data_IF_207798295550
#
_entry.id   IF_207798295550
#
_cell.length_a   1.000
_cell.length_b   1.000
_cell.length_c   1.000
_cell.angle_alpha   90.00
_cell.angle_beta   90.00
_cell.angle_gamma   90.00
#
_symmetry.space_group_name_H-M   'P 1'
#
loop_
_entity.id
_entity.type
_entity.pdbx_description
1 polymer ?
#
# COMPACT_ATOMS: atom_id res chain seq x y z
N UNK A 1 44.34 16.69 -46.90
CA UNK A 1 43.20 15.40 -46.60
C UNK A 1 43.33 13.82 -46.72
N UNK A 2 43.40 13.09 -45.42
CA UNK A 2 43.42 11.97 -45.94
C UNK A 2 42.51 11.42 -47.13
N UNK A 3 42.73 10.14 -47.55
CA UNK A 3 42.05 9.12 -48.26
C UNK A 3 40.93 8.89 -47.27
N UNK A 4 39.64 8.33 -48.26
CA UNK A 4 39.04 7.24 -48.07
C UNK A 4 38.80 5.98 -48.45
N UNK A 5 39.02 4.81 -47.57
CA UNK A 5 38.82 3.63 -48.01
C UNK A 5 37.55 2.95 -48.21
N UNK A 6 36.89 2.96 -49.66
CA UNK A 6 35.40 2.39 -49.59
C UNK A 6 35.05 0.63 -49.83
N UNK A 7 34.51 0.53 -49.36
CA UNK A 7 33.75 -1.38 -49.63
C UNK A 7 32.40 -0.90 -49.98
N UNK A 8 31.93 -1.31 -51.62
CA UNK A 8 31.07 -1.56 -51.84
C UNK A 8 30.96 -2.54 -53.16
N UNK A 9 29.27 -3.28 -52.67
CA UNK A 9 29.06 -4.44 -53.84
C UNK A 9 28.03 -3.52 -55.24
N UNK A 10 28.02 -3.48 -55.59
CA UNK A 10 27.46 -3.65 -56.67
C UNK A 10 26.05 -3.91 -56.73
N UNK A 11 25.04 -2.93 -57.51
CA UNK A 11 23.28 -2.82 -57.52
C UNK A 11 23.07 -4.16 -58.62
N UNK A 12 22.42 -4.97 -57.73
CA UNK A 12 21.62 -6.17 -58.56
C UNK A 12 20.33 -5.61 -59.27
N UNK A 13 20.00 -6.46 -60.38
CA UNK A 13 18.77 -6.03 -61.23
C UNK A 13 17.83 -6.80 -61.16
N UNK A 14 18.02 -8.08 -60.94
CA UNK A 14 17.20 -9.11 -61.26
C UNK A 14 16.99 -10.19 -59.80
N UNK A 15 17.82 -10.12 -59.11
CA UNK A 15 17.82 -10.65 -57.69
C UNK A 15 18.68 -10.19 -56.81
N UNK A 16 18.60 -10.86 -55.54
CA UNK A 16 19.53 -10.43 -54.22
C UNK A 16 20.54 -9.82 -54.10
N UNK A 17 20.78 -8.82 -53.93
CA UNK A 17 22.17 -8.37 -54.10
C UNK A 17 23.31 -8.79 -53.09
N UNK A 18 24.45 -8.58 -53.88
CA UNK A 18 25.93 -9.28 -53.05
C UNK A 18 26.32 -8.91 -51.55
N UNK A 19 27.10 -9.86 -50.88
CA UNK A 19 27.43 -9.36 -49.38
C UNK A 19 28.80 -8.86 -49.17
N UNK A 20 28.95 -8.49 -47.81
CA UNK A 20 30.30 -8.09 -47.42
C UNK A 20 30.55 -8.98 -46.29
N UNK A 21 31.41 -10.02 -46.00
CA UNK A 21 31.98 -10.38 -45.40
C UNK A 21 32.99 -10.40 -45.06
N UNK A 22 32.98 -9.63 -43.48
CA UNK A 22 34.57 -9.99 -42.97
C UNK A 22 34.37 -11.04 -41.68
N UNK A 23 35.54 -11.96 -41.36
CA UNK A 23 36.04 -13.12 -40.87
C UNK A 23 37.54 -12.71 -40.46
N UNK A 24 37.48 -13.27 -38.95
CA UNK A 24 38.99 -13.48 -38.39
C UNK A 24 39.17 -14.94 -38.19
N UNK A 25 40.60 -15.31 -38.44
CA UNK A 25 41.23 -16.66 -38.11
C UNK A 25 40.13 -17.60 -37.32
N UNK A 26 39.90 -19.19 -37.95
CA UNK A 26 39.76 -19.85 -36.69
C UNK A 26 41.55 -20.50 -35.86
N UNK A 27 40.74 -21.28 -34.89
CA UNK A 27 42.23 -21.86 -34.33
C UNK A 27 41.53 -23.37 -33.29
N UNK A 28 42.04 -24.50 -33.90
CA UNK A 28 41.76 -25.61 -33.22
C UNK A 28 42.63 -25.85 -31.79
N UNK A 29 43.22 -24.98 -30.96
CA UNK A 29 44.28 -25.40 -30.06
C UNK A 29 44.22 -24.48 -29.36
N UNK A 30 44.48 -22.80 -29.71
CA UNK A 30 44.17 -21.56 -28.80
C UNK A 30 43.08 -20.80 -28.98
N UNK A 31 43.04 -19.41 -28.87
CA UNK A 31 42.24 -17.94 -28.71
C UNK A 31 42.31 -17.98 -30.18
N UNK A 32 41.09 -17.98 -31.34
CA UNK A 32 40.50 -17.32 -32.23
C UNK A 32 40.61 -16.22 -32.56
N UNK A 33 40.97 -15.10 -33.75
CA UNK A 33 41.53 -13.92 -34.28
C UNK A 33 40.21 -13.23 -34.22
N UNK A 34 40.31 -11.71 -33.56
CA UNK A 34 39.74 -10.95 -33.16
C UNK A 34 39.61 -9.81 -34.91
N UNK A 35 38.15 -9.26 -34.92
CA UNK A 35 37.79 -7.97 -35.37
C UNK A 35 37.47 -6.63 -34.56
N UNK A 36 38.18 -5.99 -34.76
CA UNK A 36 38.27 -4.37 -34.15
C UNK A 36 38.09 -3.33 -35.01
N UNK A 37 36.73 -2.81 -34.52
CA UNK A 37 36.50 -1.32 -35.20
C UNK A 37 36.27 -0.13 -34.50
N UNK A 38 36.93 0.96 -35.15
CA UNK A 38 37.27 2.21 -34.20
C UNK A 38 37.67 3.52 -35.01
N UNK A 39 36.97 4.44 -34.91
CA UNK A 39 36.92 5.73 -35.20
C UNK A 39 37.96 6.67 -34.98
N UNK A 40 38.58 7.38 -35.66
CA UNK A 40 39.55 8.12 -35.21
C UNK A 40 39.67 9.24 -33.69
N UNK A 41 40.41 9.09 -33.90
CA UNK A 41 40.35 10.01 -32.27
C UNK A 41 40.90 11.75 -33.21
N UNK A 42 40.13 12.55 -32.67
CA UNK A 42 40.81 14.11 -31.96
C UNK A 42 41.79 14.25 -31.13
N UNK A 43 42.32 14.53 -31.71
CA UNK A 43 43.31 15.44 -30.03
C UNK A 43 43.14 17.01 -29.42
N UNK A 44 42.25 17.41 -30.52
CA UNK A 44 41.93 19.02 -29.74
C UNK A 44 40.33 19.52 -30.09
N UNK A 45 39.75 18.21 -30.62
CA UNK A 45 38.49 18.62 -31.13
C UNK A 45 38.04 16.78 -31.11
N UNK A 46 36.86 17.05 -31.65
CA UNK A 46 35.78 15.51 -31.53
C UNK A 46 36.40 14.66 -32.61
N UNK A 47 36.25 13.38 -31.57
CA UNK A 47 36.29 11.83 -32.58
C UNK A 47 35.50 11.93 -33.76
N UNK A 48 35.89 10.89 -34.66
CA UNK A 48 34.91 10.38 -35.27
C UNK A 48 34.05 9.24 -35.04
N UNK A 49 32.77 9.36 -35.78
CA UNK A 49 31.46 8.21 -35.76
C UNK A 49 31.91 6.86 -36.23
N UNK A 50 31.41 6.11 -35.40
CA UNK A 50 30.97 4.71 -36.08
C UNK A 50 29.24 4.47 -36.35
N UNK A 51 28.94 3.81 -37.48
CA UNK A 51 27.36 4.14 -37.39
C UNK A 51 27.63 2.99 -38.43
N UNK A 52 26.42 1.54 -37.56
CA UNK A 52 25.85 0.66 -38.53
C UNK A 52 24.60 0.64 -38.34
N UNK A 53 24.06 0.31 -39.67
CA UNK A 53 23.01 0.02 -39.96
C UNK A 53 22.35 -0.39 -41.00
N UNK A 54 20.41 -1.12 -41.18
CA UNK A 54 20.53 -1.18 -42.19
C UNK A 54 19.55 -0.67 -42.72
N UNK A 55 19.80 -1.12 -44.33
CA UNK A 55 19.10 0.15 -44.84
C UNK A 55 17.71 0.18 -45.04
N UNK A 56 16.50 1.18 -45.63
CA UNK A 56 15.15 1.02 -45.51
C UNK A 56 14.87 0.58 -46.24
N UNK A 57 13.43 -0.50 -46.06
CA UNK A 57 12.81 -1.45 -47.01
C UNK A 57 12.23 -0.25 -48.20
N UNK A 58 11.74 -1.34 -49.23
CA UNK A 58 11.03 -0.60 -50.35
C UNK A 58 9.48 -0.23 -49.58
N UNK A 59 8.61 0.13 -51.14
CA UNK A 59 6.98 0.08 -50.66
C UNK A 59 6.49 -0.89 -50.18
N UNK A 60 6.70 -2.36 -50.09
CA UNK A 60 6.49 -3.41 -49.55
C UNK A 60 7.39 -4.11 -49.18
N UNK A 61 7.60 -4.98 -48.07
CA UNK A 61 8.47 -5.65 -47.26
C UNK A 61 9.12 -4.70 -46.04
N UNK A 62 10.04 -5.30 -45.59
CA UNK A 62 10.49 -5.54 -44.12
C UNK A 62 11.99 -4.71 -44.28
N UNK A 63 12.45 -3.81 -43.51
CA UNK A 63 13.60 -3.73 -43.26
C UNK A 63 14.79 -4.66 -42.62
N UNK A 64 15.88 -5.20 -43.38
CA UNK A 64 16.65 -6.05 -42.51
C UNK A 64 16.82 -6.00 -41.03
N UNK A 65 17.72 -6.98 -40.04
CA UNK A 65 17.41 -6.91 -39.04
C UNK A 65 19.01 -6.59 -39.01
N UNK A 66 19.34 -6.02 -37.39
CA UNK A 66 20.44 -5.64 -36.91
C UNK A 66 20.55 -7.29 -35.62
N UNK A 67 21.71 -7.60 -35.43
CA UNK A 67 21.87 -8.46 -34.38
C UNK A 67 23.49 -8.56 -34.16
N UNK A 68 23.50 -8.37 -32.48
CA UNK A 68 24.48 -8.75 -31.79
C UNK A 68 24.55 -9.87 -30.74
N UNK A 69 25.50 -10.78 -30.61
CA UNK A 69 25.71 -12.12 -30.02
C UNK A 69 26.88 -12.91 -29.68
N UNK A 70 26.98 -13.27 -28.42
CA UNK A 70 28.45 -13.40 -28.11
C UNK A 70 27.92 -14.94 -28.71
N UNK A 71 28.50 -15.54 -28.55
CA UNK A 71 29.18 -17.74 -29.19
C UNK A 71 28.38 -18.25 -28.13
N UNK A 72 27.81 -19.72 -28.51
CA UNK A 72 27.73 -20.37 -27.20
C UNK A 72 28.93 -21.57 -27.16
N UNK A 73 28.47 -21.94 -26.01
CA UNK A 73 29.58 -22.84 -25.92
C UNK A 73 29.37 -24.05 -24.59
N UNK A 74 29.67 -25.17 -25.15
CA UNK A 74 29.38 -26.64 -24.50
C UNK A 74 30.51 -26.87 -23.56
N UNK A 75 30.91 -26.07 -22.76
CA UNK A 75 31.97 -26.76 -21.69
C UNK A 75 32.57 -24.45 -21.85
N UNK A 76 32.16 -24.48 -20.47
CA UNK A 76 32.41 -23.15 -19.77
C UNK A 76 31.65 -21.72 -19.94
N UNK A 77 32.01 -20.71 -20.01
CA UNK A 77 31.04 -19.77 -19.88
C UNK A 77 31.01 -18.77 -21.23
N UNK A 78 30.10 -18.39 -21.69
CA UNK A 78 29.66 -17.52 -23.07
C UNK A 78 30.33 -16.44 -22.70
N UNK A 79 30.64 -15.25 -23.98
CA UNK A 79 31.18 -13.90 -23.89
C UNK A 79 30.09 -13.04 -23.46
N UNK A 80 30.53 -12.19 -23.11
CA UNK A 80 30.00 -10.97 -22.51
C UNK A 80 29.49 -9.76 -23.77
N UNK A 81 28.55 -8.97 -23.88
CA UNK A 81 28.13 -7.84 -24.90
C UNK A 81 28.12 -6.61 -23.75
N UNK A 82 29.06 -5.92 -23.86
CA UNK A 82 29.11 -4.64 -23.15
C UNK A 82 28.41 -3.26 -23.89
N UNK A 83 27.62 -2.94 -23.75
CA UNK A 83 27.15 -1.03 -24.45
C UNK A 83 27.38 -0.28 -23.61
N UNK A 84 28.17 0.73 -23.20
CA UNK A 84 29.00 1.41 -22.65
C UNK A 84 29.12 2.98 -23.39
N UNK A 85 28.91 4.01 -22.38
CA UNK A 85 29.06 5.08 -22.94
C UNK A 85 30.65 4.94 -22.39
N UNK A 86 31.82 6.60 -22.90
CA UNK A 86 32.79 6.76 -22.29
C UNK A 86 32.82 7.55 -21.34
N UNK A 87 33.76 7.51 -19.63
CA UNK A 87 33.83 8.65 -18.99
C UNK A 87 33.85 10.07 -19.20
N UNK A 88 33.36 11.27 -18.68
CA UNK A 88 33.80 12.61 -19.06
C UNK A 88 34.29 13.62 -17.72
N UNK A 89 35.83 13.71 -17.72
CA UNK A 89 36.02 14.35 -17.06
C UNK A 89 35.92 15.65 -16.25
N UNK A 90 35.62 16.00 -17.57
CA UNK A 90 34.36 18.03 -17.51
C UNK A 90 33.50 17.95 -18.04
N UNK A 91 32.20 17.72 -18.10
CA UNK A 91 31.08 17.64 -18.36
C UNK A 91 30.35 16.86 -17.97
N UNK A 92 29.05 16.33 -19.26
CA UNK A 92 28.06 15.08 -19.23
C UNK A 92 28.68 13.88 -19.54
N UNK A 93 28.79 12.87 -19.34
CA UNK A 93 28.43 11.71 -19.75
C UNK A 93 27.33 11.27 -21.37
N UNK A 94 27.89 10.70 -21.85
CA UNK A 94 27.27 10.20 -22.85
C UNK A 94 25.98 9.95 -22.88
N UNK A 95 24.82 9.36 -23.21
CA UNK A 95 23.44 9.13 -23.06
C UNK A 95 23.56 7.43 -24.07
N UNK A 96 22.75 6.34 -23.68
CA UNK A 96 22.50 5.44 -24.40
C UNK A 96 21.00 5.11 -24.39
N UNK A 97 20.18 5.38 -25.56
CA UNK A 97 19.30 5.74 -26.05
C UNK A 97 18.64 4.58 -26.74
N UNK A 98 17.77 3.36 -25.98
CA UNK A 98 17.16 2.34 -26.79
C UNK A 98 15.35 2.93 -26.87
N UNK A 99 15.36 2.67 -28.04
CA UNK A 99 13.75 3.04 -28.55
C UNK A 99 13.40 2.38 -29.59
N UNK A 100 12.02 1.82 -30.07
CA UNK A 100 11.10 1.23 -30.89
C UNK A 100 10.41 2.49 -31.60
N UNK A 101 10.39 2.13 -33.04
CA UNK A 101 9.93 3.12 -33.92
C UNK A 101 8.53 2.81 -33.69
N UNK A 102 7.49 3.74 -33.85
CA UNK A 102 6.22 4.69 -34.25
C UNK A 102 5.51 3.37 -35.39
N UNK A 103 4.87 2.33 -35.04
CA UNK A 103 3.56 1.72 -36.29
C UNK A 103 2.43 2.59 -36.25
N UNK A 104 1.89 2.87 -37.50
CA UNK A 104 0.89 3.27 -37.86
C UNK A 104 -0.43 2.75 -38.09
N UNK A 105 -0.27 0.91 -38.64
CA UNK A 105 -1.25 0.39 -38.56
C UNK A 105 -1.19 -0.85 -38.27
N UNK A 106 -0.39 -1.04 -37.26
CA UNK A 106 -0.56 -2.22 -36.57
C UNK A 106 -0.06 -1.84 -34.79
N UNK A 107 0.11 -3.21 -34.26
CA UNK A 107 0.26 -3.08 -33.39
C UNK A 107 2.15 -2.70 -32.94
N UNK A 108 2.55 -1.53 -31.82
CA UNK A 108 4.07 -1.25 -31.71
C UNK A 108 5.01 -2.48 -31.89
N UNK A 109 5.84 -2.16 -32.15
CA UNK A 109 7.22 -3.04 -31.60
C UNK A 109 7.81 -3.24 -30.10
N UNK A 110 8.46 -4.12 -29.57
CA UNK A 110 8.50 -4.48 -28.02
C UNK A 110 9.92 -3.83 -27.47
N UNK A 111 10.51 -3.77 -26.27
CA UNK A 111 11.66 -3.43 -25.93
C UNK A 111 11.62 -4.79 -24.83
N UNK A 112 12.20 -6.08 -24.72
CA UNK A 112 12.07 -6.99 -24.05
C UNK A 112 13.47 -7.30 -23.24
N UNK A 113 13.69 -7.24 -21.73
CA UNK A 113 14.81 -7.55 -21.01
C UNK A 113 14.67 -8.85 -20.28
N UNK A 114 15.49 -10.24 -20.24
CA UNK A 114 15.00 -11.10 -19.32
C UNK A 114 16.71 -11.29 -19.43
N UNK A 115 16.90 -12.42 -18.09
CA UNK A 115 18.06 -13.00 -17.83
C UNK A 115 17.97 -14.38 -17.95
N UNK A 116 19.26 -15.00 -17.80
CA UNK A 116 19.19 -16.30 -18.15
C UNK A 116 18.82 -17.10 -16.99
N UNK A 117 18.10 -18.29 -18.24
CA UNK A 117 17.75 -19.47 -16.72
C UNK A 117 18.66 -20.66 -16.71
N UNK A 118 18.53 -21.33 -15.52
CA UNK A 118 19.50 -22.22 -14.89
C UNK A 118 18.62 -23.44 -14.57
N UNK A 119 18.88 -24.64 -14.90
CA UNK A 119 18.27 -25.86 -14.27
C UNK A 119 18.63 -25.96 -13.19
N UNK A 120 19.90 -25.93 -12.48
CA UNK A 120 20.44 -26.76 -11.32
C UNK A 120 20.54 -25.52 -10.04
N UNK A 121 21.01 -24.45 -10.59
CA UNK A 121 21.29 -23.12 -10.05
C UNK A 121 20.69 -21.71 -10.01
N UNK A 122 20.88 -20.77 -9.33
CA UNK A 122 20.85 -19.42 -9.14
C UNK A 122 20.25 -18.83 -10.62
N UNK A 123 19.38 -18.65 -11.10
CA UNK A 123 18.91 -17.77 -12.37
C UNK A 123 19.79 -16.69 -12.63
N UNK A 124 19.56 -15.99 -13.71
CA UNK A 124 20.49 -14.95 -13.79
C UNK A 124 19.20 -13.03 -12.92
N UNK A 125 20.32 -12.21 -12.70
CA UNK A 125 19.28 -10.81 -12.89
C UNK A 125 19.13 -10.01 -13.12
N UNK A 126 18.22 -9.18 -13.40
CA UNK A 126 17.98 -7.18 -13.82
C UNK A 126 18.29 -6.65 -12.89
N UNK A 127 19.12 -5.36 -13.24
CA UNK A 127 19.28 -4.75 -11.99
C UNK A 127 19.17 -3.11 -12.71
N UNK A 128 18.09 -2.49 -12.52
CA UNK A 128 18.45 -1.09 -12.66
C UNK A 128 18.48 0.16 -11.84
N UNK A 129 19.57 0.37 -11.82
CA UNK A 129 20.15 1.98 -10.99
C UNK A 129 20.12 3.36 -11.17
N UNK A 130 20.24 4.46 -10.57
CA UNK A 130 20.82 5.27 -11.14
C UNK A 130 22.37 6.00 -10.66
N UNK A 131 22.92 7.18 -11.29
CA UNK A 131 24.35 7.86 -11.07
C UNK A 131 24.00 8.14 -9.75
N UNK A 132 24.97 8.49 -8.52
CA UNK A 132 25.13 8.80 -7.32
C UNK A 132 25.40 9.94 -7.54
N UNK A 133 24.80 10.92 -7.11
CA UNK A 133 25.36 12.41 -6.70
C UNK A 133 26.18 12.55 -5.15
N UNK A 134 27.67 12.85 -5.73
CA UNK A 134 28.18 13.14 -4.43
C UNK A 134 27.84 14.01 -3.57
N UNK A 135 27.86 15.75 -4.34
CA UNK A 135 27.22 16.97 -3.42
C UNK A 135 25.81 17.53 -4.08
N UNK A 136 25.24 16.79 -5.26
CA UNK A 136 24.00 17.39 -5.19
C UNK A 136 23.09 15.92 -5.27
N UNK A 137 21.67 16.38 -5.93
CA UNK A 137 20.72 15.32 -5.87
C UNK A 137 21.31 14.25 -7.05
N UNK A 138 20.82 12.40 -7.17
CA UNK A 138 21.33 11.64 -7.95
C UNK A 138 19.86 11.34 -8.93
N UNK A 139 19.99 10.70 -9.95
CA UNK A 139 19.45 10.38 -10.67
C UNK A 139 18.05 10.01 -10.21
N UNK A 140 16.71 9.60 -11.03
CA UNK A 140 15.70 8.73 -11.02
C UNK A 140 15.40 8.35 -11.63
N UNK A 141 14.18 7.09 -11.52
CA UNK A 141 13.84 5.94 -12.20
C UNK A 141 12.41 6.43 -12.62
N UNK A 142 12.02 6.33 -13.82
CA UNK A 142 10.47 6.79 -14.33
C UNK A 142 10.08 4.89 -15.24
N UNK A 143 9.21 4.44 -14.58
CA UNK A 143 8.56 3.55 -15.44
C UNK A 143 7.24 4.28 -15.51
N UNK A 144 6.14 4.04 -16.43
CA UNK A 144 5.30 4.51 -16.98
C UNK A 144 4.93 4.03 -18.11
N UNK A 145 3.35 3.60 -18.20
CA UNK A 145 2.40 3.67 -19.46
C UNK A 145 2.07 5.11 -19.78
N UNK A 146 1.89 5.04 -21.17
CA UNK A 146 1.56 5.96 -21.81
C UNK A 146 -0.24 6.06 -21.75
N UNK A 147 -0.67 7.55 -21.86
CA UNK A 147 -2.07 7.35 -22.17
C UNK A 147 -2.99 6.81 -23.17
N UNK A 148 -3.87 6.26 -23.04
CA UNK A 148 -5.00 5.44 -24.32
C UNK A 148 -5.03 6.62 -25.06
N UNK A 149 -5.77 6.89 -26.58
CA UNK A 149 -6.18 7.14 -27.11
C UNK A 149 -7.86 7.69 -26.92
N UNK A 150 -8.73 8.16 -27.62
CA UNK A 150 -10.20 8.46 -27.20
C UNK A 150 -10.81 7.22 -27.51
N UNK A 151 -10.63 6.48 -27.47
CA UNK A 151 -11.02 4.88 -27.49
C UNK A 151 -10.24 3.93 -27.15
N UNK A 152 -9.91 3.75 -26.16
CA UNK A 152 -8.96 2.41 -25.48
C UNK A 152 -8.64 2.64 -23.94
N UNK A 153 -7.82 1.30 -23.34
CA UNK A 153 -7.79 1.31 -21.77
C UNK A 153 -6.22 1.68 -21.83
N UNK A 154 -5.72 2.55 -21.03
CA UNK A 154 -4.23 2.56 -20.76
C UNK A 154 -3.12 1.22 -20.28
N UNK A 155 -2.25 0.84 -20.71
CA UNK A 155 -1.20 -0.25 -19.94
C UNK A 155 -1.39 -0.10 -19.21
N UNK A 156 -1.30 -1.85 -18.42
CA UNK A 156 -1.03 -2.18 -17.05
C UNK A 156 0.15 -1.97 -16.43
N UNK A 157 0.61 -1.69 -15.01
CA UNK A 157 1.79 -1.92 -14.70
C UNK A 157 1.87 -2.88 -13.98
N UNK A 158 2.45 -4.04 -14.19
CA UNK A 158 2.71 -5.07 -12.97
C UNK A 158 3.77 -5.50 -12.33
N UNK A 159 3.96 -5.76 -10.79
CA UNK A 159 5.55 -5.98 -10.51
C UNK A 159 4.95 -7.50 -9.38
N UNK A 160 5.55 -8.37 -10.01
CA UNK A 160 5.04 -9.73 -8.98
C UNK A 160 6.88 -10.72 -8.86
N UNK A 161 6.44 -11.66 -7.91
CA UNK A 161 7.54 -12.35 -7.54
C UNK A 161 7.16 -13.72 -8.32
N UNK A 162 7.59 -14.79 -8.28
CA UNK A 162 7.78 -15.95 -9.19
C UNK A 162 6.94 -17.04 -8.12
N UNK A 163 6.59 -17.85 -8.06
CA UNK A 163 5.62 -18.61 -7.78
C UNK A 163 6.90 -20.15 -7.05
N UNK A 164 7.08 -20.79 -6.08
CA UNK A 164 7.56 -22.08 -6.48
C UNK A 164 6.65 -23.18 -5.45
N UNK A 165 7.23 -24.14 -6.41
CA UNK A 165 6.75 -25.78 -5.67
C UNK A 165 6.83 -26.15 -4.39
N UNK A 166 8.16 -25.72 -4.26
CA UNK A 166 8.94 -26.02 -2.75
C UNK A 166 9.44 -24.94 -1.95
N UNK A 167 9.35 -24.64 -0.63
CA UNK A 167 10.06 -23.67 -0.66
C UNK A 167 9.36 -22.35 -0.49
N UNK A 168 10.19 -21.08 -0.05
CA UNK A 168 9.12 -19.71 -0.08
C UNK A 168 9.19 -18.84 -1.16
N UNK A 169 8.26 -18.09 -1.65
CA UNK A 169 8.64 -17.36 -2.64
C UNK A 169 9.45 -16.18 -2.44
N UNK A 170 9.93 -15.40 -3.42
CA UNK A 170 10.72 -14.19 -3.16
C UNK A 170 9.76 -12.66 -2.38
N UNK A 171 10.17 -11.79 -1.90
CA UNK A 171 9.41 -11.18 -1.45
C UNK A 171 9.32 -9.68 -2.59
N UNK A 172 8.46 -9.06 -2.66
CA UNK A 172 8.35 -7.51 -3.14
C UNK A 172 8.54 -6.41 -2.18
N UNK A 173 9.81 -5.06 -2.15
CA UNK A 173 10.12 -4.32 -1.33
C UNK A 173 9.60 -3.35 -2.20
N UNK A 174 8.95 -1.71 -1.51
CA UNK A 174 8.82 -0.69 -2.19
C UNK A 174 9.33 0.31 -0.66
N UNK A 175 10.51 0.94 -0.75
CA UNK A 175 10.90 1.78 0.67
C UNK A 175 11.65 2.89 0.15
N UNK A 176 11.30 4.15 1.08
CA UNK A 176 12.28 5.38 0.73
C UNK A 176 13.60 5.18 1.45
N UNK A 177 14.40 5.74 1.22
CA UNK A 177 15.90 5.54 1.75
C UNK A 177 15.94 6.68 3.46
N UNK A 178 16.44 6.38 4.32
CA UNK A 178 16.78 7.11 5.36
C UNK A 178 17.74 8.64 4.73
N UNK A 179 16.81 9.48 5.84
CA UNK A 179 17.63 11.22 5.77
C UNK A 179 18.11 11.10 6.34
N UNK A 180 20.10 11.43 6.77
CA UNK A 180 20.37 11.74 7.94
C UNK A 180 20.37 13.08 8.69
N UNK A 181 19.88 14.39 7.90
CA UNK A 181 20.28 15.60 7.98
C UNK A 181 18.63 16.42 7.53
N UNK A 182 17.65 15.22 7.09
CA UNK A 182 16.27 16.28 6.73
C UNK A 182 15.19 14.99 6.72
N UNK A 183 14.21 15.40 6.49
CA UNK A 183 12.99 14.33 6.16
C UNK A 183 13.44 13.35 5.27
N UNK A 184 12.81 12.00 5.45
CA UNK A 184 12.85 10.91 4.56
C UNK A 184 11.36 11.37 3.78
N UNK A 185 11.82 10.78 2.04
CA UNK A 185 10.78 10.69 1.37
C UNK A 185 9.96 9.88 1.84
N UNK A 186 8.69 10.73 0.92
CA UNK A 186 7.07 10.06 1.01
C UNK A 186 6.76 9.00 0.30
N UNK A 187 5.89 8.17 0.88
CA UNK A 187 5.23 7.06 -0.36
C UNK A 187 4.45 7.37 -0.11
N UNK A 188 3.78 7.50 -1.72
CA UNK A 188 2.66 7.84 -2.57
C UNK A 188 1.56 6.82 -2.98
N UNK A 189 0.83 6.32 -2.89
CA UNK A 189 -0.27 5.03 -3.65
C UNK A 189 -1.89 6.29 -3.37
N UNK A 190 -1.99 6.21 -4.93
CA UNK A 190 -2.98 7.26 -5.26
C UNK A 190 -3.70 6.20 -6.30
N UNK A 191 -4.95 6.85 -6.52
CA UNK A 191 -5.91 6.21 -7.64
C UNK A 191 -6.44 7.15 -7.98
N UNK A 192 -6.40 7.58 -9.76
CA UNK A 192 -6.98 8.32 -10.51
C UNK A 192 -8.86 8.71 -10.31
N UNK A 193 -8.96 9.88 -10.64
CA UNK A 193 -10.86 10.12 -10.58
C UNK A 193 -11.30 9.05 -11.88
N UNK A 194 -12.55 8.97 -11.82
CA UNK A 194 -13.53 8.76 -12.97
C UNK A 194 -14.41 10.00 -13.02
N UNK A 195 -14.51 10.14 -14.51
CA UNK A 195 -14.98 11.53 -14.46
C UNK A 195 -16.71 10.76 -15.03
N UNK A 196 -16.77 9.73 -15.63
CA UNK A 196 -18.72 9.51 -15.76
C UNK A 196 -19.04 8.38 -15.37
N UNK A 197 -17.61 7.91 -14.39
CA UNK A 197 -18.31 6.05 -14.19
C UNK A 197 -16.95 5.96 -12.43
N UNK A 198 -17.47 5.24 -11.60
CA UNK A 198 -16.84 5.08 -10.35
C UNK A 198 -15.55 5.07 -10.58
N UNK A 199 -14.75 5.84 -9.36
CA UNK A 199 -13.39 5.73 -9.17
C UNK A 199 -12.71 3.95 -9.14
N UNK A 200 -11.28 3.93 -9.15
CA UNK A 200 -10.86 2.52 -8.89
C UNK A 200 -10.89 2.41 -7.56
N UNK A 201 -10.08 1.24 -7.60
CA UNK A 201 -10.41 1.21 -5.68
C UNK A 201 -8.70 0.79 -5.43
N UNK A 202 -7.95 0.79 -3.66
CA UNK A 202 -6.93 0.29 -3.06
C UNK A 202 -7.12 -0.71 -2.56
N UNK A 203 -6.67 -2.83 -3.32
CA UNK A 203 -6.89 -3.79 -2.61
C UNK A 203 -5.97 -4.55 -1.56
N UNK A 204 -6.12 -3.93 -0.48
CA UNK A 204 -4.47 -4.85 0.29
C UNK A 204 -5.08 -6.08 1.03
N UNK A 205 -4.58 -7.54 0.43
CA UNK A 205 -5.04 -8.57 1.47
C UNK A 205 -3.70 -9.17 1.46
N UNK A 206 -3.51 -10.35 2.41
CA UNK A 206 -2.34 -11.44 2.93
C UNK A 206 -2.74 -12.31 2.30
N UNK A 207 -1.85 -13.25 2.11
CA UNK A 207 -1.84 -14.66 1.59
C UNK A 207 -2.96 -15.55 2.86
N UNK A 208 -3.25 -16.52 1.78
CA UNK A 208 -3.76 -17.53 2.97
C UNK A 208 -2.99 -18.96 3.33
N UNK A 209 -3.46 -19.22 3.96
CA UNK A 209 -2.60 -20.97 4.65
C UNK A 209 -3.34 -21.96 4.20
N UNK A 210 -3.88 -23.09 4.35
CA UNK A 210 -4.59 -23.94 4.67
C UNK A 210 -4.09 -25.18 5.61
N UNK A 211 -3.01 -25.17 5.78
CA UNK A 211 -3.02 -25.87 7.17
C UNK A 211 -2.27 -25.15 8.33
N UNK A 212 -2.13 -23.66 8.09
CA UNK A 212 -1.07 -22.92 9.33
C UNK A 212 -2.24 -21.99 9.07
N UNK A 213 -1.19 -20.25 10.02
CA UNK A 213 -2.12 -19.29 10.25
C UNK A 213 -1.92 -18.88 8.68
N UNK A 214 -3.13 -18.13 8.45
CA UNK A 214 -2.98 -16.75 7.07
C UNK A 214 -2.24 -15.98 7.21
N UNK A 215 -1.26 -14.99 6.52
CA UNK A 215 -0.68 -13.81 6.55
C UNK A 215 -1.66 -12.60 7.71
N UNK A 216 -0.68 -11.73 7.87
CA UNK A 216 -0.93 -10.15 8.48
C UNK A 216 -1.43 -8.93 7.55
N UNK A 217 -1.53 -8.26 7.95
CA UNK A 217 -1.66 -6.72 7.37
C UNK A 217 -1.45 -5.64 8.80
N UNK A 218 0.04 -5.42 8.62
CA UNK A 218 0.14 -4.55 9.78
C UNK A 218 0.55 -2.88 9.43
N UNK A 219 -0.27 -2.05 9.83
CA UNK A 219 0.22 -0.67 9.96
C UNK A 219 0.55 0.15 11.39
N UNK A 220 1.66 0.68 10.87
CA UNK A 220 2.47 1.67 12.18
C UNK A 220 3.27 2.53 12.00
N UNK A 221 2.81 4.04 12.78
CA UNK A 221 3.26 4.84 12.75
C UNK A 221 4.95 4.94 13.30
N UNK A 222 5.83 6.19 12.60
CA UNK A 222 7.47 6.27 12.72
C UNK A 222 6.96 6.55 14.75
N UNK A 223 7.71 6.45 15.24
CA UNK A 223 8.53 6.66 16.94
C UNK A 223 9.07 8.49 16.49
N UNK A 224 8.28 9.12 17.46
CA UNK A 224 9.45 10.50 17.76
C UNK A 224 9.71 9.96 19.21
N UNK A 225 11.33 10.04 18.73
CA UNK A 225 12.34 9.76 20.00
C UNK A 225 12.10 11.00 21.34
N UNK A 226 12.14 12.59 20.53
CA UNK A 226 12.00 13.55 21.40
C UNK A 226 10.51 14.58 20.93
N UNK A 227 10.00 14.19 20.38
CA UNK A 227 8.85 14.81 20.10
C UNK A 227 7.72 13.92 20.08
N UNK A 228 6.38 14.28 19.34
CA UNK A 228 5.19 13.47 19.08
C UNK A 228 5.67 12.58 17.90
N UNK A 229 5.25 10.98 18.08
CA UNK A 229 4.65 10.09 16.89
C UNK A 229 3.74 10.60 15.89
N UNK A 230 3.81 10.04 14.91
CA UNK A 230 3.05 9.98 13.77
C UNK A 230 1.54 9.30 14.05
N UNK A 231 0.39 9.95 13.06
CA UNK A 231 -0.71 9.42 13.16
C UNK A 231 -1.23 8.67 11.96
N UNK A 232 -2.23 7.55 12.18
CA UNK A 232 -3.03 7.29 11.21
C UNK A 232 -4.31 7.67 11.04
N UNK A 233 -4.66 7.76 10.40
CA UNK A 233 -6.20 8.78 9.79
C UNK A 233 -6.66 7.69 8.71
N UNK A 234 -8.03 7.55 9.33
CA UNK A 234 -8.91 6.45 8.16
C UNK A 234 -10.29 6.96 8.21
N UNK A 235 -10.76 7.39 6.98
CA UNK A 235 -11.52 8.09 6.79
C UNK A 235 -12.22 8.39 5.52
N UNK A 236 -14.08 8.07 5.76
CA UNK A 236 -14.57 8.32 4.55
C UNK A 236 -14.58 9.35 4.06
N UNK A 237 -14.55 9.79 3.01
CA UNK A 237 -14.87 11.31 2.41
C UNK A 237 -16.38 12.04 2.49
N UNK A 238 -16.40 12.81 2.34
CA UNK A 238 -17.95 13.92 2.41
C UNK A 238 -18.55 12.71 0.94
N UNK A 239 -20.15 12.68 0.90
CA UNK A 239 -20.87 12.58 -0.26
C UNK A 239 -20.87 13.93 -0.70
N UNK A 240 -20.75 14.01 -2.18
CA UNK A 240 -21.60 15.08 -2.90
C UNK A 240 -22.88 15.76 -2.84
N UNK A 241 -23.60 16.12 -3.27
CA UNK A 241 -25.03 17.25 -2.78
C UNK A 241 -26.04 16.02 -2.76
N UNK A 242 -26.11 15.32 -3.36
CA UNK A 242 -27.08 13.81 -3.14
C UNK A 242 -25.94 12.50 -2.96
N UNK A 243 -26.66 11.88 -1.93
CA UNK A 243 -26.20 10.44 -1.50
C UNK A 243 -25.30 9.90 -0.02
N UNK A 244 -25.53 9.23 -0.04
CA UNK A 244 -24.90 8.66 1.04
C UNK A 244 -22.90 8.86 1.30
N UNK A 245 -22.43 9.31 2.06
CA UNK A 245 -21.19 8.45 2.34
C UNK A 245 -20.58 7.19 2.42
N UNK A 246 -19.50 7.40 2.19
CA UNK A 246 -19.06 5.47 2.78
C UNK A 246 -19.07 5.19 4.04
N UNK A 247 -19.18 4.00 4.26
CA UNK A 247 -18.83 3.37 5.45
C UNK A 247 -17.37 3.07 5.84
N UNK A 248 -17.40 3.00 7.28
CA UNK A 248 -15.63 2.33 7.74
C UNK A 248 -16.25 1.11 8.48
N UNK A 249 -16.20 -0.23 7.94
CA UNK A 249 -16.05 -1.42 8.79
C UNK A 249 -14.80 -1.94 9.71
N UNK A 250 -15.08 -2.62 10.94
CA UNK A 250 -14.04 -2.90 11.30
C UNK A 250 -14.59 -4.09 11.99
N UNK A 251 -14.35 -5.32 11.46
CA UNK A 251 -15.00 -6.77 11.67
C UNK A 251 -13.95 -7.88 11.55
N UNK A 252 -14.05 -8.90 13.34
CA UNK A 252 -13.47 -10.19 13.11
C UNK A 252 -13.82 -11.29 12.10
N UNK A 253 -13.53 -12.27 11.67
CA UNK A 253 -13.78 -13.09 10.60
C UNK A 253 -14.68 -14.22 11.42
N UNK A 254 -15.32 -14.72 11.14
CA UNK A 254 -16.37 -15.90 11.87
C UNK A 254 -15.49 -17.35 12.10
N UNK A 255 -15.91 -18.11 12.62
CA UNK A 255 -15.40 -19.81 12.86
C UNK A 255 -15.91 -20.53 12.82
N UNK A 256 -15.95 -21.70 12.08
CA UNK A 256 -16.74 -23.16 11.93
C UNK A 256 -16.62 -23.95 13.62
N UNK A 257 -15.47 -24.16 14.06
CA UNK A 257 -15.51 -24.77 15.38
C UNK A 257 -13.93 -23.93 15.83
N UNK A 258 -14.26 -23.40 16.94
CA UNK A 258 -13.43 -22.69 18.26
C UNK A 258 -13.60 -20.91 18.51
N UNK A 259 -12.57 -19.96 18.32
CA UNK A 259 -13.43 -19.03 18.98
C UNK A 259 -12.85 -17.82 17.95
N UNK A 260 -13.65 -17.03 17.50
CA UNK A 260 -13.67 -15.67 16.76
C UNK A 260 -12.59 -14.97 17.29
N UNK A 261 -12.04 -13.76 16.37
CA UNK A 261 -10.80 -12.98 16.86
C UNK A 261 -11.73 -11.64 17.94
N UNK A 262 -10.77 -11.18 18.32
CA UNK A 262 -11.19 -9.70 18.88
C UNK A 262 -10.83 -8.99 18.63
N UNK A 263 -11.45 -7.31 18.20
CA UNK A 263 -11.98 -6.33 17.66
C UNK A 263 -10.93 -5.56 19.43
N UNK A 264 -10.03 -5.24 19.10
CA UNK A 264 -9.57 -4.02 20.30
C UNK A 264 -9.62 -2.54 20.19
N UNK A 265 -10.03 -1.67 20.96
CA UNK A 265 -9.80 -0.37 20.58
C UNK A 265 -9.09 0.57 22.26
N UNK A 266 -8.23 0.29 21.77
CA UNK A 266 -7.54 1.07 23.57
C UNK A 266 -6.42 2.09 23.31
N UNK A 267 -6.32 3.17 24.18
CA UNK A 267 -5.38 4.17 24.25
C UNK A 267 -3.93 3.79 24.95
N UNK A 268 -3.29 4.31 24.60
CA UNK A 268 -2.11 4.30 25.15
C UNK A 268 -2.20 4.68 26.58
N UNK A 269 -1.01 3.82 27.40
CA UNK A 269 -0.47 4.68 28.84
C UNK A 269 0.20 5.83 29.07
N UNK A 270 0.28 6.77 29.86
CA UNK A 270 0.94 7.69 29.76
C UNK A 270 1.68 7.78 31.15
N UNK A 271 3.25 7.86 31.65
CA UNK A 271 3.58 7.33 32.77
C UNK A 271 3.82 8.84 33.52
N UNK A 272 3.70 10.04 32.72
CA UNK A 272 4.29 11.37 33.61
C UNK A 272 3.00 12.37 32.97
N UNK A 273 1.90 11.54 32.57
CA UNK A 273 0.76 12.93 31.92
C UNK A 273 -0.60 11.94 31.61
N UNK A 274 -1.62 12.90 31.19
CA UNK A 274 -2.90 12.44 31.24
C UNK A 274 -2.81 11.20 29.75
N UNK A 275 -3.41 9.77 30.50
CA UNK A 275 -4.13 9.10 29.11
C UNK A 275 -5.05 9.61 28.01
N UNK A 276 -4.70 9.14 27.05
CA UNK A 276 -5.43 9.17 25.95
C UNK A 276 -7.15 9.29 26.00
N UNK A 277 -8.11 10.09 25.20
CA UNK A 277 -9.39 9.45 25.66
C UNK A 277 -9.98 9.10 24.14
N UNK A 278 -10.64 8.22 24.76
CA UNK A 278 -11.97 7.71 23.14
C UNK A 278 -12.98 7.80 23.18
N UNK A 279 -13.21 8.31 22.31
CA UNK A 279 -14.74 9.61 22.35
C UNK A 279 -15.31 8.67 20.73
N UNK A 280 -16.81 8.55 21.39
CA UNK A 280 -17.60 7.99 20.21
C UNK A 280 -18.63 8.50 19.88
N UNK A 281 -19.09 9.04 18.50
CA UNK A 281 -19.90 10.00 18.66
C UNK A 281 -20.46 9.91 17.66
N UNK A 282 -21.56 10.45 17.20
CA UNK A 282 -22.72 10.24 16.06
C UNK A 282 -23.05 12.07 15.79
N UNK A 283 -22.58 12.01 14.69
CA UNK A 283 -23.45 13.44 13.98
C UNK A 283 -24.79 13.46 14.15
N UNK A 284 -25.20 15.10 13.43
CA UNK A 284 -26.58 15.10 13.82
C UNK A 284 -26.97 15.46 12.56
N UNK A 285 -28.16 15.17 12.92
CA UNK A 285 -29.52 15.48 11.14
C UNK A 285 -30.12 16.69 11.91
N UNK A 286 -30.48 17.29 10.10
CA UNK A 286 -30.76 18.31 10.47
C UNK A 286 -32.94 18.23 10.08
N UNK A 287 -32.83 16.87 9.28
CA UNK A 287 -34.32 16.93 8.72
C UNK A 287 -34.96 15.37 8.95
N UNK A 288 -34.49 14.47 9.54
CA UNK A 288 -34.54 13.13 10.00
C UNK A 288 -34.00 12.69 11.44
N UNK A 289 -34.49 11.68 11.80
CA UNK A 289 -33.91 11.48 13.37
C UNK A 289 -32.50 11.27 13.66
N UNK A 290 -31.47 11.67 14.24
CA UNK A 290 -30.06 11.52 14.31
C UNK A 290 -30.02 9.86 14.43
N UNK A 291 -28.38 9.67 14.31
CA UNK A 291 -28.13 8.13 14.38
C UNK A 291 -27.80 7.69 15.68
N UNK A 292 -27.85 6.45 16.26
CA UNK A 292 -27.68 5.57 16.95
C UNK A 292 -26.29 5.55 17.14
N UNK A 293 -26.15 5.09 18.61
CA UNK A 293 -25.04 4.39 19.10
C UNK A 293 -25.12 3.06 19.95
N UNK A 294 -25.52 1.44 19.30
CA UNK A 294 -25.86 0.68 19.69
C UNK A 294 -24.60 -0.40 20.17
N UNK A 295 -24.72 -0.87 21.00
CA UNK A 295 -24.13 -1.76 22.28
C UNK A 295 -24.96 -3.05 22.09
N UNK A 296 -24.53 -4.08 21.52
CA UNK A 296 -24.76 -5.51 22.07
C UNK A 296 -23.93 -6.59 22.21
N UNK A 297 -23.92 -7.09 23.27
CA UNK A 297 -23.03 -8.60 23.54
C UNK A 297 -23.93 -9.76 22.65
N UNK A 298 -22.83 -10.71 22.75
CA UNK A 298 -23.39 -12.02 21.75
C UNK A 298 -24.25 -12.21 22.57
N UNK A 299 -25.23 -13.55 21.83
CA UNK A 299 -26.19 -14.55 22.03
C UNK A 299 -25.39 -16.34 22.59
N UNK A 300 -26.20 -16.70 23.44
CA UNK A 300 -25.22 -18.38 23.46
C UNK A 300 -26.42 -19.41 23.31
N UNK A 301 -26.25 -19.88 22.64
CA UNK A 301 -27.78 -21.01 22.29
C UNK A 301 -27.25 -22.43 22.91
N UNK A 302 -26.02 -22.58 23.46
CA UNK A 302 -25.09 -23.52 24.07
C UNK A 302 -26.65 -24.01 25.89
N UNK A 303 -26.55 -25.40 26.29
CA UNK A 303 -27.21 -25.36 27.39
C UNK A 303 -25.89 -25.31 28.28
N UNK A 304 -26.55 -24.76 29.84
CA UNK A 304 -25.98 -24.04 30.64
C UNK A 304 -24.69 -23.23 30.26
N UNK A 305 -24.39 -21.98 29.42
CA UNK A 305 -23.85 -21.17 29.14
C UNK A 305 -24.30 -19.90 29.44
N UNK A 306 -23.67 -19.05 29.86
CA UNK A 306 -23.71 -17.34 30.15
C UNK A 306 -23.68 -16.94 29.11
N UNK A 307 -24.87 -16.33 28.29
CA UNK A 307 -24.54 -15.24 27.12
C UNK A 307 -23.26 -14.20 27.42
N UNK A 308 -23.19 -13.46 26.15
CA UNK A 308 -22.01 -12.36 26.63
C UNK A 308 -22.46 -10.93 27.27
N UNK A 309 -21.72 -10.37 27.80
CA UNK A 309 -21.96 -9.06 29.08
C UNK A 309 -21.69 -8.11 28.57
N UNK A 310 -22.20 -6.68 28.64
CA UNK A 310 -21.53 -5.35 28.61
C UNK A 310 -21.36 -4.81 30.20
N UNK A 311 -20.23 -5.26 30.34
CA UNK A 311 -19.52 -4.13 31.34
C UNK A 311 -18.69 -2.41 31.20
N UNK A 312 -19.58 -1.79 32.08
CA UNK A 312 -18.81 -0.47 31.61
C UNK A 312 -18.17 -0.09 33.34
N UNK A 313 -16.86 0.39 33.74
CA UNK A 313 -16.24 0.83 34.87
C UNK A 313 -15.36 2.10 35.13
N UNK A 314 -15.61 2.92 35.60
CA UNK A 314 -14.93 4.51 35.64
C UNK A 314 -13.67 3.67 36.06
N UNK A 315 -12.71 4.51 36.00
CA UNK A 315 -10.77 4.40 36.57
C UNK A 315 -11.14 4.51 37.97
N UNK A 316 -9.87 3.99 38.45
CA UNK A 316 -9.76 3.96 39.91
C UNK A 316 -8.59 5.27 40.07
N UNK A 317 -8.66 5.91 41.07
CA UNK A 317 -7.69 6.90 41.87
C UNK A 317 -7.01 6.00 42.90
N UNK A 318 -5.66 5.75 42.44
CA UNK A 318 -4.73 4.58 43.38
C UNK A 318 -3.97 5.50 44.06
N UNK A 319 -4.27 7.12 44.19
CA UNK A 319 -3.43 7.68 44.82
C UNK A 319 -3.69 6.88 46.66
N UNK A 320 -2.65 7.03 47.64
CA UNK A 320 -3.07 6.92 48.92
C UNK A 320 -3.70 8.72 49.31
N UNK A 321 -3.08 9.74 49.29
CA UNK A 321 -3.21 10.76 49.39
C UNK A 321 -4.11 11.95 49.05
N UNK A 322 -5.26 11.78 48.39
CA UNK A 322 -5.81 12.20 47.57
C UNK A 322 -6.09 12.08 45.96
N UNK A 323 -6.28 10.49 45.82
CA UNK A 323 -6.62 9.89 44.91
C UNK A 323 -8.33 9.58 44.70
N UNK A 324 -9.18 10.30 43.59
CA UNK A 324 -10.51 10.17 43.54
C UNK A 324 -10.89 9.52 42.40
N UNK A 325 -12.00 8.48 42.84
CA UNK A 325 -12.45 7.87 41.60
C UNK A 325 -13.05 8.21 40.26
N UNK A 326 -13.28 8.24 39.30
CA UNK A 326 -14.21 8.43 38.06
C UNK A 326 -15.48 7.98 38.41
N UNK A 327 -16.21 9.11 37.69
CA UNK A 327 -17.55 8.74 37.45
C UNK A 327 -18.41 8.62 36.27
N UNK A 328 -19.22 7.45 36.32
CA UNK A 328 -20.17 6.77 34.75
C UNK A 328 -21.47 7.80 35.22
N UNK A 329 -21.99 8.48 33.86
CA UNK A 329 -22.87 9.55 34.18
C UNK A 329 -24.12 9.07 33.12
N UNK A 330 -25.25 9.53 33.14
CA UNK A 330 -26.49 9.06 32.07
C UNK A 330 -27.22 10.12 31.98
N UNK A 331 -26.77 10.79 30.93
CA UNK A 331 -28.16 11.86 30.64
C UNK A 331 -28.74 11.65 29.18
N UNK A 332 -30.03 11.61 29.22
CA UNK A 332 -30.75 11.69 28.01
C UNK A 332 -30.86 13.28 27.68
N UNK A 333 -31.41 13.03 26.54
CA UNK A 333 -31.40 14.35 25.92
C UNK A 333 -32.31 15.65 26.27
N UNK A 334 -32.47 16.81 25.70
CA UNK A 334 -33.08 18.03 25.90
C UNK A 334 -34.03 18.23 25.01
N UNK A 335 -35.38 18.17 24.67
CA UNK A 335 -35.99 18.07 24.01
C UNK A 335 -36.39 19.71 23.91
N UNK A 336 -36.23 20.76 23.56
CA UNK A 336 -36.40 22.12 23.29
C UNK A 336 -37.90 22.73 22.65
N UNK A 337 -38.50 21.70 21.76
CA UNK A 337 -40.37 22.06 21.76
C UNK A 337 -40.59 20.83 21.76
N UNK A 338 -40.26 19.93 22.70
CA UNK A 338 -41.31 18.83 23.16
C UNK A 338 -40.72 18.31 24.25
N UNK A 339 -41.24 16.74 24.51
CA UNK A 339 -40.59 16.33 25.53
C UNK A 339 -38.93 15.72 25.28
N UNK A 340 -38.59 15.63 26.48
CA UNK A 340 -37.07 15.20 26.60
C UNK A 340 -36.80 13.55 26.45
N UNK A 341 -35.62 13.35 26.51
CA UNK A 341 -35.34 12.10 26.17
C UNK A 341 -35.24 11.38 27.60
N UNK A 342 -35.95 9.83 27.47
CA UNK A 342 -35.57 8.98 28.78
C UNK A 342 -34.60 7.69 28.97
N UNK A 343 -34.12 7.92 30.35
CA UNK A 343 -33.38 6.86 30.69
C UNK A 343 -34.23 5.87 30.96
N UNK A 344 -34.34 4.01 30.48
CA UNK A 344 -34.60 3.29 31.01
C UNK A 344 -33.98 1.88 31.15
N UNK A 345 -34.07 1.54 32.24
CA UNK A 345 -33.80 0.18 32.84
C UNK A 345 -34.13 -0.67 33.09
N UNK A 346 -34.23 -1.71 32.57
CA UNK A 346 -35.03 -3.27 32.65
C UNK A 346 -34.03 -4.13 32.97
N UNK A 347 -34.85 -5.59 33.09
CA UNK A 347 -34.37 -6.95 33.17
C UNK A 347 -34.86 -8.14 32.26
N UNK A 348 -34.47 -8.78 32.07
CA UNK A 348 -34.42 -9.68 31.11
C UNK A 348 -35.96 -10.73 31.70
N UNK A 349 -36.77 -11.08 31.56
CA UNK A 349 -37.94 -12.43 31.47
C UNK A 349 -37.20 -13.77 31.23
N UNK A 350 -37.54 -14.44 32.55
CA UNK A 350 -37.08 -15.62 32.52
C UNK A 350 -38.26 -16.53 32.14
N UNK A 351 -38.64 -17.29 31.09
CA UNK A 351 -39.70 -18.01 30.52
C UNK A 351 -39.66 -19.19 31.02
N UNK A 352 -38.89 -20.11 31.98
CA UNK A 352 -39.20 -20.88 32.59
C UNK A 352 -38.55 -21.10 34.23
N UNK A 353 -37.60 -19.84 33.99
CA UNK A 353 -36.95 -19.59 35.74
C UNK A 353 -37.40 -18.23 36.11
N UNK A 354 -36.84 -17.90 37.34
CA UNK A 354 -36.63 -16.25 38.01
C UNK A 354 -36.29 -15.53 36.55
N UNK A 355 -36.78 -13.75 36.14
CA UNK A 355 -36.06 -13.14 35.84
C UNK A 355 -35.03 -12.49 36.59
N UNK A 356 -34.32 -11.75 36.12
CA UNK A 356 -33.04 -11.30 36.23
C UNK A 356 -33.35 -9.90 37.53
N UNK A 357 -32.32 -9.48 38.27
CA UNK A 357 -32.88 -8.32 39.28
C UNK A 357 -32.11 -7.07 38.60
N UNK A 358 -32.55 -5.73 38.97
CA UNK A 358 -31.60 -4.33 39.12
C UNK A 358 -31.60 -4.32 40.59
N UNK A 359 -29.63 -4.38 41.47
CA UNK A 359 -29.95 -4.06 41.91
C UNK A 359 -28.70 -2.48 41.96
N UNK A 360 -29.44 -1.66 42.76
CA UNK A 360 -28.17 -0.31 43.29
C UNK A 360 -27.80 -0.31 44.52
N UNK A 361 -26.57 -0.11 44.60
CA UNK A 361 -25.97 0.24 45.97
C UNK A 361 -24.92 0.94 46.27
N UNK A 362 -24.67 1.78 47.33
CA UNK A 362 -23.40 2.59 47.62
C UNK A 362 -22.66 1.58 47.99
N UNK A 363 -21.24 1.53 47.84
CA UNK A 363 -20.11 1.12 48.70
C UNK A 363 -20.02 1.56 50.63
N UNK A 364 -19.12 0.20 50.74
CA UNK A 364 -19.09 0.61 52.45
C UNK A 364 -18.02 1.86 52.31
N UNK A 365 -18.03 2.89 53.06
CA UNK A 365 -17.20 4.02 53.26
C UNK A 365 -16.06 3.01 54.17
N UNK A 366 -14.54 3.44 54.17
CA UNK A 366 -13.15 3.53 54.53
C UNK A 366 -13.63 3.86 55.87
N UNK A 367 -12.17 3.74 57.12
CA UNK A 367 -12.34 3.62 58.53
C UNK A 367 -12.70 5.17 58.86
N UNK A 368 -12.37 6.25 58.31
CA UNK A 368 -12.83 7.06 58.11
C UNK A 368 -13.86 7.96 57.17
N UNK A 369 -14.79 8.18 57.46
CA UNK A 369 -15.83 9.10 56.16
C UNK A 369 -17.23 8.35 56.36
N UNK A 370 -18.28 8.89 55.16
CA UNK A 370 -19.69 8.20 54.96
C UNK A 370 -19.74 7.42 53.87
N UNK A 371 -20.33 6.39 53.85
CA UNK A 371 -21.02 6.09 52.67
C UNK A 371 -21.80 7.19 51.82
N UNK A 372 -21.59 6.53 50.69
CA UNK A 372 -22.16 7.36 49.64
C UNK A 372 -23.74 7.45 49.72
N UNK A 373 -24.61 8.15 49.54
CA UNK A 373 -26.23 7.99 49.58
C UNK A 373 -26.77 7.76 47.74
N UNK A 374 -28.01 7.08 48.03
CA UNK A 374 -29.06 7.01 46.86
C UNK A 374 -30.48 7.97 47.14
N UNK A 375 -30.35 8.77 45.77
CA UNK A 375 -31.25 9.91 45.50
C UNK A 375 -32.09 9.87 44.71
N UNK A 376 -33.74 9.88 44.85
CA UNK A 376 -34.73 9.97 44.07
C UNK A 376 -35.50 10.67 43.99
N UNK A 377 -35.46 11.72 43.19
CA UNK A 377 -35.82 13.01 42.98
C UNK A 377 -36.91 13.22 41.77
N UNK A 378 -37.87 14.13 41.80
CA UNK A 378 -38.60 14.22 40.59
C UNK A 378 -38.12 15.99 40.06
N UNK A 379 -37.79 16.50 39.29
CA UNK A 379 -38.06 17.59 38.48
C UNK A 379 -39.02 18.97 39.09
N UNK A 380 -39.20 19.89 39.13
CA UNK A 380 -39.63 20.86 39.64
C UNK A 380 -40.26 21.49 38.15
N UNK A 381 -41.30 22.14 38.20
CA UNK A 381 -42.14 22.60 36.82
C UNK A 381 -42.57 24.27 37.44
N UNK A 382 -42.57 25.07 36.70
CA UNK A 382 -43.05 26.39 36.75
C UNK A 382 -44.44 26.83 36.49
N UNK A 383 -44.91 25.66 35.52
CA UNK A 383 -46.64 25.74 35.31
C UNK A 383 -46.93 24.03 34.98
N UNK A 384 -47.94 23.58 35.67
CA UNK A 384 -48.38 22.39 35.38
C UNK A 384 -47.71 21.36 36.58
N UNK A 385 -47.98 19.94 36.46
CA UNK A 385 -47.50 19.04 37.65
C UNK A 385 -46.29 18.05 37.69
N UNK A 386 -45.22 18.06 39.05
CA UNK A 386 -44.26 17.85 38.71
C UNK A 386 -44.26 16.17 38.62
N UNK A 387 -42.89 15.68 38.26
CA UNK A 387 -43.09 13.86 38.06
C UNK A 387 -43.51 12.82 39.17
N UNK A 388 -44.00 11.20 39.29
CA UNK A 388 -44.55 11.19 39.96
C UNK A 388 -42.75 10.31 40.34
N UNK A 389 -43.03 9.71 41.85
CA UNK A 389 -42.14 8.34 42.14
C UNK A 389 -42.66 7.46 42.29
N UNK A 390 -42.93 6.43 41.49
CA UNK A 390 -43.77 4.88 42.23
C UNK A 390 -42.88 3.69 42.23
N UNK A 391 -43.23 3.14 43.32
CA UNK A 391 -42.68 1.84 44.07
C UNK A 391 -43.69 0.65 44.07
N UNK A 392 -43.50 0.00 43.33
CA UNK A 392 -44.89 -1.11 43.39
C UNK A 392 -44.34 -2.56 43.31
N UNK A 393 -44.98 -3.59 43.89
CA UNK A 393 -44.79 -4.62 43.73
C UNK A 393 -45.54 -6.04 42.50
#
# INVERSE_FOLDING_TARGET
>A
RSGNIVFSVGQGTAETGGDIIGNSGDTTALTGGSISLSSGAGTTKSSGAIIVRTSNAGVTGSSGFLKFSSGTTSSGSSGTIVVATGAATVGKGGDILLSVGAGTASIGGHVRMSAGNVDEFTGGSISLSTGYGSTKTSGGVVVKTYDAGTLGVSGGLSFSTGTTSSGASGFAKISTGNAAGGKAGDMILSIGTGATTAGGDIISSAGTSTPLTGGSISMSTGVGTSTSSGSVVLQTVNAGTTGISGSLIFSSGTTSSGTSGLIRVATGSATNGKGGSLILSVGSGSTLEGGAITMTAGETTANSQVAGKISMSAGTGSSTTAGQGGHIVFNAGVGNGGTGGSVSLSTGVGTISSSGSVKIKTSDAGTTGISGSIMFSTGTTSSGSSGLIQLST
#
